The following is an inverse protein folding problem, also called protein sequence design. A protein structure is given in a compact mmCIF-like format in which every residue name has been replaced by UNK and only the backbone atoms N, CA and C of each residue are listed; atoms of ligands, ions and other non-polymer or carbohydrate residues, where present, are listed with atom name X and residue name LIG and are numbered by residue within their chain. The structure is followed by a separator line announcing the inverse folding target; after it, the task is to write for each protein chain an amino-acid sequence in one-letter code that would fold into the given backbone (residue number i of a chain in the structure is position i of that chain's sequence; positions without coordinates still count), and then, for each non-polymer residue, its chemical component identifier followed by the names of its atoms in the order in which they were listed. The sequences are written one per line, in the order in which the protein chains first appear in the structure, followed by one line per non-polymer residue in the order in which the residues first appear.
data_IF_950757483889
#
_entry.id   IF_950757483889
#
_cell.length_a   1.000
_cell.length_b   1.000
_cell.length_c   1.000
_cell.angle_alpha   90.00
_cell.angle_beta   90.00
_cell.angle_gamma   90.00
#
_symmetry.space_group_name_H-M   'P 1'
#
loop_
_entity.id
_entity.type
_entity.pdbx_description
1 polymer ?
#
# COMPACT_ATOMS: atom_id res chain seq x y z
N UNK A 1 15.25 0.75 1.87
CA UNK A 1 13.69 0.72 1.29
C UNK A 1 13.70 -0.85 1.20
N UNK A 2 12.24 -1.07 1.30
CA UNK A 2 12.08 -2.56 1.50
C UNK A 2 11.47 -2.37 -0.40
N UNK A 3 12.00 -3.57 -0.94
CA UNK A 3 11.52 -3.39 -2.46
C UNK A 3 10.59 -4.95 -2.19
N UNK A 4 8.70 -4.67 -2.81
CA UNK A 4 8.00 -5.93 -3.04
C UNK A 4 8.47 -6.13 -3.76
N UNK A 5 8.46 -7.70 -4.08
CA UNK A 5 8.39 -8.44 -5.18
C UNK A 5 7.12 -8.94 -5.54
N UNK A 6 6.83 -8.92 -7.25
CA UNK A 6 5.67 -9.87 -7.75
C UNK A 6 6.09 -10.95 -8.07
N UNK A 7 5.28 -12.38 -7.47
CA UNK A 7 5.86 -13.83 -8.27
C UNK A 7 5.20 -14.26 -8.97
N UNK A 8 3.64 -13.65 -9.18
CA UNK A 8 2.89 -14.38 -10.00
C UNK A 8 2.99 -13.88 -11.54
N UNK A 9 2.61 -14.65 -12.87
CA UNK A 9 2.57 -14.43 -13.98
C UNK A 9 1.21 -14.71 -14.38
N UNK A 10 0.58 -13.22 -15.24
CA UNK A 10 -0.24 -14.11 -16.04
C UNK A 10 -0.35 -15.04 -17.31
N UNK A 11 -1.05 -16.03 -17.16
CA UNK A 11 -0.84 -16.36 -18.61
C UNK A 11 -1.49 -15.98 -19.82
N UNK A 12 -0.50 -15.81 -20.94
CA UNK A 12 -1.23 -15.34 -22.20
C UNK A 12 -1.26 -16.42 -23.20
N UNK A 13 -2.26 -16.19 -24.40
CA UNK A 13 -1.81 -16.70 -25.25
C UNK A 13 -0.94 -16.07 -26.66
N UNK A 14 -0.19 -17.02 -26.77
CA UNK A 14 1.15 -16.46 -27.44
C UNK A 14 0.28 -15.94 -28.90
N UNK A 15 -1.00 -15.67 -29.58
CA UNK A 15 -0.99 -15.07 -30.71
C UNK A 15 -2.32 -14.90 -30.43
N UNK A 16 -2.08 -14.00 -29.11
CA UNK A 16 -3.68 -13.01 -28.30
C UNK A 16 -3.39 -11.55 -28.90
N UNK A 17 -4.57 -11.15 -28.82
CA UNK A 17 -4.49 -9.73 -28.99
C UNK A 17 -3.84 -8.78 -28.23
N UNK A 18 -2.80 -7.71 -28.74
CA UNK A 18 -2.79 -7.07 -28.19
C UNK A 18 -2.84 -6.05 -26.82
N UNK A 19 -2.68 -6.35 -25.49
CA UNK A 19 -3.92 -5.59 -24.65
C UNK A 19 -3.73 -3.77 -24.75
N UNK A 20 -4.42 -3.51 -25.10
CA UNK A 20 -4.98 -2.16 -25.55
C UNK A 20 -4.01 -1.04 -24.46
N UNK A 21 -4.36 0.45 -24.20
CA UNK A 21 -4.40 1.57 -22.97
C UNK A 21 -5.11 0.62 -22.54
N UNK A 22 -4.67 0.20 -21.47
CA UNK A 22 -5.35 0.15 -20.00
C UNK A 22 -5.61 0.29 -19.36
N UNK A 23 -5.77 2.01 -19.39
CA UNK A 23 -6.41 3.02 -18.69
C UNK A 23 -7.80 3.41 -19.27
N UNK A 24 -8.43 2.50 -20.16
CA UNK A 24 -9.51 2.55 -20.52
C UNK A 24 -10.40 1.29 -20.02
N UNK A 25 -9.71 0.20 -19.23
CA UNK A 25 -10.30 -0.65 -18.48
C UNK A 25 -9.84 -0.72 -17.04
N UNK A 26 -10.95 -0.76 -16.71
CA UNK A 26 -11.27 -0.92 -15.18
C UNK A 26 -11.33 -1.98 -14.40
N UNK A 27 -10.22 -2.41 -13.15
CA UNK A 27 -10.58 -3.06 -12.54
C UNK A 27 -11.20 -3.02 -10.99
N UNK A 28 -11.08 -3.65 -10.14
CA UNK A 28 -11.45 -3.02 -8.83
C UNK A 28 -10.51 -1.99 -7.98
N UNK A 29 -10.77 -0.75 -7.46
CA UNK A 29 -10.01 0.17 -7.43
C UNK A 29 -10.37 0.16 -5.93
N UNK A 30 -9.19 0.88 -4.80
CA UNK A 30 -9.50 1.18 -3.96
C UNK A 30 -9.98 2.42 -3.41
N UNK A 31 -11.02 2.58 -2.09
CA UNK A 31 -11.89 4.05 -2.13
C UNK A 31 -11.26 5.01 -2.35
N UNK A 32 -9.90 4.93 -2.06
CA UNK A 32 -8.95 6.32 -2.28
C UNK A 32 -8.61 6.28 -3.76
N UNK A 33 -9.42 6.17 -4.60
CA UNK A 33 -9.49 5.83 -6.09
C UNK A 33 -7.94 5.70 -6.29
N UNK A 34 -7.04 4.53 -6.10
CA UNK A 34 -5.99 4.12 -6.61
C UNK A 34 -6.38 2.85 -7.40
N UNK A 35 -6.22 3.00 -8.95
CA UNK A 35 -6.73 2.30 -9.75
C UNK A 35 -6.24 0.72 -10.02
N UNK A 36 -4.94 0.25 -8.77
CA UNK A 36 -4.72 -1.12 -8.81
C UNK A 36 -5.14 -1.40 -7.74
N UNK A 37 -5.90 -2.28 -7.57
CA UNK A 37 -6.24 -3.14 -6.13
C UNK A 37 -5.78 -3.87 -5.77
N UNK A 38 -5.60 -5.27 -4.94
CA UNK A 38 -5.53 -6.84 -4.72
C UNK A 38 -5.81 -6.79 -3.56
N UNK A 39 -6.99 -7.91 -2.95
CA UNK A 39 -6.63 -8.20 -1.53
C UNK A 39 -5.55 -8.75 -0.73
N UNK A 40 -4.97 -9.29 -1.56
CA UNK A 40 -3.29 -9.38 -0.97
C UNK A 40 -2.55 -9.61 -2.47
N UNK A 41 -1.00 -9.79 -1.92
CA UNK A 41 -0.24 -9.82 -2.67
C UNK A 41 0.28 -10.89 -4.03
N UNK A 42 -0.79 -11.78 -3.80
CA UNK A 42 -0.99 -12.29 -4.57
C UNK A 42 -1.76 -12.36 -5.65
N UNK A 43 -2.78 -10.94 -5.47
CA UNK A 43 -3.67 -10.91 -6.41
C UNK A 43 -3.02 -9.39 -7.77
N UNK A 44 -1.62 -9.78 -7.61
CA UNK A 44 -0.67 -9.14 -8.37
C UNK A 44 -0.35 -9.78 -9.77
N UNK A 45 -0.06 -9.59 -10.50
CA UNK A 45 0.43 -10.38 -11.66
C UNK A 45 1.76 -9.38 -12.41
N UNK A 46 2.47 -10.03 -13.26
CA UNK A 46 3.41 -9.28 -14.18
C UNK A 46 2.87 -9.96 -15.62
N UNK A 47 2.24 -9.14 -16.65
CA UNK A 47 1.31 -9.75 -18.00
C UNK A 47 2.33 -9.17 -18.83
N UNK A 48 2.63 -9.94 -19.76
CA UNK A 48 2.94 -9.26 -21.54
C UNK A 48 1.76 -9.07 -21.92
N UNK A 49 1.47 -7.58 -22.32
CA UNK A 49 0.67 -6.84 -23.24
C UNK A 49 0.50 -7.03 -24.36
N UNK A 50 1.33 -7.79 -25.01
CA UNK A 50 1.38 -8.24 -26.45
C UNK A 50 2.40 -9.39 -26.81
N UNK A 51 1.75 -10.59 -26.46
CA UNK A 51 2.49 -12.10 -26.60
C UNK A 51 2.74 -12.37 -27.90
N UNK A 52 3.29 -13.08 -28.50
CA UNK A 52 4.01 -13.49 -29.62
C UNK A 52 4.80 -12.34 -29.94
N UNK A 53 5.70 -11.43 -29.83
CA UNK A 53 6.79 -11.00 -29.73
C UNK A 53 7.75 -11.67 -29.34
N UNK A 54 9.20 -12.13 -29.89
CA UNK A 54 9.84 -12.70 -29.56
C UNK A 54 10.80 -11.95 -28.39
N UNK A 55 10.72 -13.09 -27.34
CA UNK A 55 11.13 -12.31 -26.18
C UNK A 55 12.52 -11.60 -25.89
N UNK A 56 13.10 -11.23 -27.14
CA UNK A 56 14.41 -10.31 -26.97
C UNK A 56 13.96 -9.27 -27.63
N UNK A 57 13.06 -8.90 -28.37
CA UNK A 57 12.74 -7.79 -28.90
C UNK A 57 11.72 -6.82 -27.54
N UNK A 58 10.87 -7.23 -27.29
CA UNK A 58 9.77 -7.02 -26.10
C UNK A 58 11.23 -6.23 -24.90
N UNK A 59 11.48 -5.17 -25.00
CA UNK A 59 11.50 -4.55 -24.08
C UNK A 59 11.22 -4.97 -22.44
N UNK A 60 12.04 -5.40 -21.28
CA UNK A 60 11.99 -5.53 -20.18
C UNK A 60 10.67 -4.22 -19.25
N UNK A 61 10.85 -2.91 -20.14
CA UNK A 61 9.85 -1.87 -19.82
C UNK A 61 8.63 -1.85 -20.44
N UNK A 62 8.25 -3.28 -21.61
CA UNK A 62 6.76 -3.34 -21.64
C UNK A 62 6.06 -4.43 -20.75
N UNK A 63 6.50 -5.26 -19.61
CA UNK A 63 5.70 -5.94 -18.98
C UNK A 63 5.58 -5.16 -17.77
N UNK A 64 4.33 -5.67 -17.61
CA UNK A 64 3.20 -4.57 -16.98
C UNK A 64 2.88 -5.50 -14.98
N UNK A 65 2.75 -4.41 -14.56
CA UNK A 65 2.27 -4.96 -13.06
C UNK A 65 0.63 -4.71 -13.19
N UNK A 66 -0.12 -5.57 -12.48
CA UNK A 66 -1.68 -4.95 -12.55
C UNK A 66 -2.27 -6.03 -11.68
N UNK A 67 -3.42 -5.51 -11.26
CA UNK A 67 -4.15 -6.37 -10.33
C UNK A 67 -4.76 -7.41 -11.69
N UNK A 68 -5.11 -8.44 -10.62
CA UNK A 68 -5.54 -9.29 -11.31
C UNK A 68 -7.66 -9.03 -11.86
N UNK A 69 -8.06 -8.27 -11.21
CA UNK A 69 -9.31 -7.70 -11.83
C UNK A 69 -9.09 -6.85 -13.01
N UNK A 70 -8.17 -6.49 -12.56
CA UNK A 70 -7.91 -5.47 -13.88
C UNK A 70 -7.69 -6.21 -14.96
N UNK A 71 -6.21 -7.09 -15.27
CA UNK A 71 -5.88 -8.00 -15.98
C UNK A 71 -7.14 -8.69 -17.00
N UNK A 72 -7.83 -9.31 -15.70
CA UNK A 72 -9.34 -9.91 -16.29
C UNK A 72 -10.43 -9.24 -16.86
N UNK A 73 -10.52 -7.83 -16.34
CA UNK A 73 -11.40 -6.83 -17.31
C UNK A 73 -11.20 -7.08 -18.68
N UNK A 74 -9.89 -6.55 -18.78
CA UNK A 74 -8.81 -6.48 -19.95
C UNK A 74 -8.72 -7.38 -20.99
N UNK A 75 -8.71 -8.85 -20.58
CA UNK A 75 -8.74 -10.04 -20.82
C UNK A 75 -10.23 -10.57 -21.54
N UNK A 76 -11.23 -10.34 -21.04
CA UNK A 76 -12.79 -10.33 -21.38
C UNK A 76 -12.78 -9.47 -22.52
N UNK A 77 -12.19 -7.97 -22.29
CA UNK A 77 -12.74 -7.03 -23.60
C UNK A 77 -12.06 -7.70 -24.81
N UNK A 78 -11.07 -8.35 -24.30
CA UNK A 78 -10.02 -8.97 -26.03
C UNK A 78 -11.09 -10.36 -26.66
N UNK A 79 -11.67 -10.62 -25.35
CA UNK A 79 -12.36 -12.30 -25.63
C UNK A 79 -11.37 -13.14 -25.18
N UNK A 80 -10.35 -13.65 -24.87
CA UNK A 80 -9.12 -13.88 -24.27
C UNK A 80 -9.32 -14.51 -22.97
N UNK A 81 -9.65 -16.00 -22.99
CA UNK A 81 -9.74 -17.19 -21.59
C UNK A 81 -8.48 -18.03 -21.46
N UNK A 82 -7.36 -17.93 -21.83
CA UNK A 82 -6.25 -18.53 -21.63
C UNK A 82 -5.40 -18.62 -20.05
N UNK A 83 -6.43 -17.77 -19.39
CA UNK A 83 -5.71 -18.01 -17.96
C UNK A 83 -7.06 -18.33 -17.02
N UNK A 84 -7.57 -18.88 -17.15
CA UNK A 84 -9.25 -19.97 -17.06
C UNK A 84 -8.92 -19.77 -15.04
N UNK A 85 -7.78 -19.91 -14.62
CA UNK A 85 -7.61 -20.03 -13.43
C UNK A 85 -7.37 -18.89 -12.27
N UNK A 86 -6.77 -17.98 -13.05
CA UNK A 86 -6.71 -16.42 -13.03
C UNK A 86 -7.98 -15.69 -13.14
N UNK A 87 -8.68 -15.83 -14.04
CA UNK A 87 -9.85 -15.41 -14.24
C UNK A 87 -10.85 -15.74 -13.16
N UNK A 88 -11.01 -16.81 -12.84
CA UNK A 88 -11.59 -17.58 -11.37
C UNK A 88 -11.57 -17.13 -10.13
N UNK A 89 -9.86 -16.76 -10.29
CA UNK A 89 -9.56 -16.39 -9.14
C UNK A 89 -10.07 -14.86 -8.58
N UNK A 90 -9.84 -13.96 -10.11
CA UNK A 90 -9.90 -12.65 -9.98
C UNK A 90 -11.19 -12.32 -9.81
N UNK A 91 -12.36 -13.44 -9.94
CA UNK A 91 -13.58 -13.39 -9.83
C UNK A 91 -14.24 -13.31 -8.42
N UNK A 92 -13.46 -14.14 -8.00
CA UNK A 92 -13.52 -14.37 -6.15
C UNK A 92 -12.82 -13.57 -5.79
N UNK A 93 -11.96 -12.85 -6.01
CA UNK A 93 -11.21 -11.72 -5.53
C UNK A 93 -11.99 -10.82 -4.44
N UNK A 94 -11.85 -11.07 -3.18
CA UNK A 94 -13.08 -9.65 -2.35
C UNK A 94 -13.40 -8.28 -3.14
N UNK A 95 -14.18 -7.82 -2.70
CA UNK A 95 -14.56 -6.57 -3.02
C UNK A 95 -13.17 -5.39 -2.05
N UNK A 96 -13.23 -4.72 -2.47
CA UNK A 96 -12.29 -3.24 -1.96
C UNK A 96 -13.19 -2.80 -0.21
N UNK A 97 -12.46 -2.63 0.83
CA UNK A 97 -13.50 -2.70 1.50
C UNK A 97 -12.81 -1.13 2.51
N UNK A 98 -13.98 -0.59 2.99
CA UNK A 98 -13.18 0.71 3.87
C UNK A 98 -13.22 -0.07 5.14
N UNK A 99 -11.74 -0.37 5.89
CA UNK A 99 -10.74 -0.34 6.75
C UNK A 99 -10.90 1.08 8.09
N UNK A 100 -12.19 1.11 8.76
CA UNK A 100 -12.23 2.18 9.67
C UNK A 100 -11.05 2.03 10.64
N UNK A 101 -10.16 3.01 11.08
CA UNK A 101 -9.12 3.13 12.10
C UNK A 101 -9.50 2.54 13.46
N UNK A 102 -9.35 1.91 13.74
CA UNK A 102 -9.25 0.98 14.82
C UNK A 102 -9.22 1.91 16.09
N UNK A 103 -10.09 1.97 17.22
CA UNK A 103 -9.59 3.31 18.09
C UNK A 103 -8.62 2.73 19.06
N UNK A 104 -7.61 3.56 18.77
CA UNK A 104 -6.16 3.61 19.41
C UNK A 104 -6.21 3.25 20.92
N UNK A 105 -7.21 3.84 22.11
CA UNK A 105 -7.70 3.62 22.89
C UNK A 105 -7.57 2.60 23.45
N UNK A 106 -8.86 1.97 22.40
CA UNK A 106 -9.17 0.44 22.78
C UNK A 106 -8.02 -0.40 22.73
N UNK A 107 -7.27 -0.55 21.82
CA UNK A 107 -6.13 -1.08 21.29
C UNK A 107 -5.30 -1.14 22.82
N UNK A 108 -5.16 0.12 23.07
CA UNK A 108 -3.92 0.31 24.58
C UNK A 108 -4.57 -0.68 25.26
N UNK A 109 -5.75 -0.36 25.55
CA UNK A 109 -6.33 -0.81 26.87
C UNK A 109 -6.28 -2.39 26.62
N UNK A 110 -7.06 -2.97 25.40
CA UNK A 110 -6.90 -4.55 25.48
C UNK A 110 -5.43 -4.95 25.35
N UNK A 111 -4.41 -4.41 25.46
CA UNK A 111 -2.61 -4.57 25.20
C UNK A 111 -1.88 -4.60 27.10
N UNK A 112 -2.47 -3.57 27.41
CA UNK A 112 -1.76 -2.86 28.91
C UNK A 112 -2.94 -3.78 30.13
N UNK A 113 -2.20 -4.49 30.73
CA UNK A 113 -2.52 -5.10 31.77
C UNK A 113 -2.65 -4.02 32.66
N UNK A 114 -3.91 -4.06 33.67
CA UNK A 114 -3.96 -3.40 34.59
C UNK A 114 -2.85 -2.66 35.56
N UNK A 115 -1.83 -4.04 35.94
CA UNK A 115 -0.53 -4.14 36.60
C UNK A 115 0.08 -3.20 35.85
N UNK A 116 -0.06 -2.41 34.52
CA UNK A 116 0.91 -1.49 34.01
C UNK A 116 0.83 -0.17 34.55
N UNK A 117 1.98 0.30 34.75
CA UNK A 117 2.42 1.83 35.21
C UNK A 117 1.76 2.60 35.03
N UNK A 118 1.66 2.73 33.37
CA UNK A 118 0.63 3.33 32.70
C UNK A 118 -0.43 3.10 32.73
N UNK A 119 -1.43 2.27 33.16
CA UNK A 119 -2.87 2.15 33.31
C UNK A 119 -3.93 3.15 33.69
N UNK A 120 -4.72 3.89 32.91
CA UNK A 120 -5.24 5.18 33.28
C UNK A 120 -6.08 4.80 34.60
N UNK A 121 -6.03 3.67 35.18
CA UNK A 121 -6.49 3.69 36.43
C UNK A 121 -5.49 4.47 37.32
N UNK A 122 -4.39 4.12 36.96
CA UNK A 122 -3.39 4.57 38.18
C UNK A 122 -3.30 6.28 38.03
N UNK A 123 -4.02 6.90 37.60
CA UNK A 123 -3.62 8.58 37.46
C UNK A 123 -4.84 8.83 38.48
N UNK A 124 -5.41 9.87 39.39
CA UNK A 124 -6.02 10.54 39.80
C UNK A 124 -6.31 11.31 39.20
N UNK A 125 -7.77 11.75 39.05
CA UNK A 125 -8.71 12.93 38.38
C UNK A 125 -7.62 14.11 38.74
N UNK A 126 -7.30 15.12 37.64
CA UNK A 126 -7.88 14.68 36.33
C UNK A 126 -6.87 14.29 35.46
N UNK A 127 -6.00 13.27 36.13
CA UNK A 127 -5.14 12.64 34.97
C UNK A 127 -5.65 11.13 34.61
N UNK A 128 -5.32 10.49 33.81
CA UNK A 128 -4.70 11.34 32.60
C UNK A 128 -5.57 12.15 31.77
N UNK A 129 -4.43 13.10 30.84
CA UNK A 129 -5.73 14.42 30.68
C UNK A 129 -5.96 13.82 29.39
N UNK A 130 -7.24 13.98 28.56
CA UNK A 130 -7.63 13.32 27.30
C UNK A 130 -7.41 13.89 26.60
N UNK A 131 -6.12 13.48 25.54
CA UNK A 131 -5.57 14.61 24.54
C UNK A 131 -6.42 15.38 23.58
N UNK A 132 -6.03 16.16 23.41
CA UNK A 132 -7.00 17.21 22.64
C UNK A 132 -8.35 17.57 23.52
N UNK A 133 -8.96 16.95 24.70
CA UNK A 133 -9.87 17.89 25.63
C UNK A 133 -9.31 19.22 26.06
N UNK A 134 -8.46 19.77 25.95
CA UNK A 134 -7.84 21.19 26.07
C UNK A 134 -9.26 22.31 25.05
N UNK A 135 -10.03 23.20 25.59
CA UNK A 135 -11.22 23.85 25.35
C UNK A 135 -10.07 24.85 24.79
N UNK A 136 -8.89 25.25 25.06
CA UNK A 136 -8.37 26.64 24.45
C UNK A 136 -7.78 25.54 23.02
N UNK A 137 -7.76 26.11 22.02
CA UNK A 137 -7.18 25.67 20.66
C UNK A 137 -5.40 25.10 21.28
N UNK A 138 -4.73 24.47 20.43
CA UNK A 138 -3.89 23.91 20.87
C UNK A 138 -2.63 25.01 20.48
N UNK A 139 -2.13 25.29 21.39
CA UNK A 139 -0.79 26.59 21.63
C UNK A 139 -0.11 26.02 20.02
N UNK A 140 -0.09 25.85 19.26
CA UNK A 140 0.85 25.75 17.92
C UNK A 140 2.61 25.72 18.61
N UNK A 141 3.11 24.61 19.18
CA UNK A 141 4.14 24.65 19.82
C UNK A 141 5.18 24.62 18.84
N UNK A 142 4.85 24.21 17.87
CA UNK A 142 5.87 24.45 16.29
C UNK A 142 5.92 25.62 15.50
N UNK A 143 6.74 26.19 16.16
CA UNK A 143 7.29 27.87 15.45
C UNK A 143 8.59 27.33 14.21
N UNK A 144 7.88 27.71 12.81
CA UNK A 144 9.64 27.67 11.65
C UNK A 144 10.53 28.16 12.70
N UNK A 145 11.76 27.58 12.77
CA UNK A 145 12.76 28.17 13.36
C UNK A 145 13.55 28.96 11.92
N UNK A 146 13.20 30.67 12.25
CA UNK A 146 14.47 31.47 11.48
C UNK A 146 15.76 30.66 11.13
N UNK A 147 15.87 30.58 9.81
CA UNK A 147 17.47 29.74 9.26
C UNK A 147 18.81 29.92 10.17
N UNK A 148 18.57 31.67 10.54
CA UNK A 148 19.65 32.14 10.88
C UNK A 148 19.94 31.28 12.59
N UNK A 149 18.68 30.71 13.13
CA UNK A 149 18.83 29.92 14.44
C UNK A 149 19.06 28.53 14.29
N UNK A 150 19.57 28.17 13.27
CA UNK A 150 19.84 26.85 13.28
C UNK A 150 21.18 26.59 13.21
N UNK A 151 21.62 25.56 13.76
CA UNK A 151 23.14 25.70 14.08
C UNK A 151 23.55 25.18 12.77
N UNK A 152 25.14 25.89 12.49
CA UNK A 152 25.49 25.35 11.34
C UNK A 152 26.59 24.14 11.37
N UNK A 153 26.73 23.81 11.91
CA UNK A 153 27.57 22.58 12.20
C UNK A 153 26.48 21.39 13.47
N UNK A 154 26.13 19.96 12.81
CA UNK A 154 25.17 19.55 13.53
C UNK A 154 26.05 17.87 13.96
N UNK A 155 26.55 17.81 15.24
CA UNK A 155 27.14 16.77 15.66
C UNK A 155 26.05 15.66 16.28
N UNK A 156 26.21 14.70 14.94
CA UNK A 156 25.93 13.18 15.04
C UNK A 156 26.17 12.43 15.85
N UNK A 157 25.90 11.66 17.34
CA UNK A 157 26.41 10.52 17.59
C UNK A 157 26.04 9.32 16.85
N UNK A 158 26.63 8.66 16.22
CA UNK A 158 26.31 7.73 15.56
C UNK A 158 27.54 6.20 16.20
N UNK A 159 26.34 6.02 16.99
CA UNK A 159 27.16 5.08 18.00
C UNK A 159 27.70 3.72 17.15
N UNK A 160 27.48 3.45 16.06
CA UNK A 160 27.33 2.27 15.30
C UNK A 160 27.60 2.27 13.26
N UNK A 161 28.56 3.51 13.60
CA UNK A 161 29.46 3.47 12.69
C UNK A 161 28.77 3.28 11.23
N UNK A 162 27.02 3.89 11.00
CA UNK A 162 26.15 3.36 10.03
C UNK A 162 26.67 4.93 8.96
N UNK A 163 27.24 5.81 9.40
CA UNK A 163 27.87 7.00 8.14
C UNK A 163 28.74 7.30 7.40
N UNK A 164 29.50 6.38 7.66
CA UNK A 164 31.34 6.20 7.51
C UNK A 164 31.01 5.27 5.84
N UNK A 165 31.17 5.52 5.03
CA UNK A 165 31.47 4.77 3.83
C UNK A 165 32.37 4.83 3.02
#
# INVERSE_FOLDING_TARGET
SKKRIIFRWWPRNLNGKPLGLFWKVHGKRAPNRIANWGATLYDFYRVDPSPGVNPGQVAETIRRVASGSLIAAAMREIGEDAAVDELEWADREPDPRELPVMDTQKLIEAHEPVSSPFHPSHYPAPWPFIPFANPDPPILLQKRLPFHLLPETLYVHDPYDLLSM
#
